data_IF_245355316938
#
_entry.id   IF_245355316938
#
_cell.length_a   1.000
_cell.length_b   1.000
_cell.length_c   1.000
_cell.angle_alpha   90.00
_cell.angle_beta   90.00
_cell.angle_gamma   90.00
#
_symmetry.space_group_name_H-M   'P 1'
#
loop_
_entity.id
_entity.type
_entity.pdbx_description
1 polymer ?
#
# COMPACT_ATOMS: atom_id res chain seq x y z
N UNK A 1 26.43 11.97 -0.58
CA UNK A 1 26.49 12.58 -1.59
C UNK A 1 25.36 11.72 -2.39
N UNK A 2 25.61 10.45 -2.27
CA UNK A 2 24.35 9.52 -3.14
C UNK A 2 22.84 9.46 -2.64
N UNK A 3 22.88 9.47 -1.17
CA UNK A 3 21.16 9.67 -0.33
C UNK A 3 21.04 10.84 -0.90
N UNK A 4 21.92 11.38 -0.36
CA UNK A 4 21.13 13.25 -0.21
C UNK A 4 20.71 13.63 -2.25
N UNK A 5 21.77 12.82 -3.15
CA UNK A 5 20.91 12.81 -4.32
C UNK A 5 19.58 12.23 -5.14
N UNK A 6 19.46 11.26 -4.12
CA UNK A 6 18.32 10.28 -3.87
C UNK A 6 17.32 10.87 -3.59
N UNK A 7 17.64 11.26 -2.36
CA UNK A 7 16.36 12.75 -1.72
C UNK A 7 15.96 13.71 -2.66
N UNK A 8 16.88 14.53 -3.23
CA UNK A 8 16.48 15.48 -4.36
C UNK A 8 15.45 14.88 -5.22
N UNK A 9 15.75 13.47 -5.86
CA UNK A 9 15.04 12.98 -7.02
C UNK A 9 13.63 12.51 -6.22
N UNK A 10 13.96 11.95 -5.06
CA UNK A 10 12.64 10.81 -4.62
C UNK A 10 11.76 12.07 -3.63
N UNK A 11 11.84 13.95 -3.71
CA UNK A 11 11.20 14.77 -3.42
C UNK A 11 10.34 15.34 -4.49
N UNK A 12 11.32 15.33 -5.66
CA UNK A 12 10.67 15.21 -7.20
C UNK A 12 9.43 14.52 -7.45
N UNK A 13 9.91 13.48 -7.81
CA UNK A 13 9.51 12.42 -8.81
C UNK A 13 9.03 11.44 -7.87
N UNK A 14 9.26 11.25 -7.05
CA UNK A 14 8.70 9.93 -5.77
C UNK A 14 7.80 9.75 -5.20
N UNK A 15 6.86 8.63 -4.79
CA UNK A 15 6.21 8.55 -4.40
C UNK A 15 6.32 7.05 -3.23
N UNK A 16 4.76 6.84 -3.07
CA UNK A 16 4.52 5.72 -1.55
C UNK A 16 3.36 4.87 -2.51
N UNK A 17 3.69 3.45 -3.01
CA UNK A 17 2.43 2.64 -2.55
C UNK A 17 1.85 2.14 -1.77
N UNK A 18 0.92 2.79 -0.85
CA UNK A 18 0.89 2.24 0.12
C UNK A 18 0.45 0.84 0.21
N UNK A 19 -0.39 -0.04 -0.77
CA UNK A 19 -1.25 -1.09 -1.24
C UNK A 19 -0.35 -2.27 -1.72
N UNK A 20 1.38 -1.72 -1.93
CA UNK A 20 2.66 -2.59 -2.20
C UNK A 20 3.76 -2.54 -0.64
N UNK A 21 3.49 -1.97 -0.30
CA UNK A 21 4.59 -1.54 0.69
C UNK A 21 5.59 -0.89 0.13
N UNK A 22 6.03 0.17 -1.05
CA UNK A 22 7.08 0.40 -1.80
C UNK A 22 7.06 1.87 -2.02
N UNK A 23 7.90 2.59 -1.65
CA UNK A 23 8.52 3.30 -2.13
C UNK A 23 9.42 3.33 -3.50
N UNK A 24 8.72 4.41 -4.22
CA UNK A 24 9.61 4.19 -5.83
C UNK A 24 9.90 6.22 -6.34
N UNK A 25 10.72 6.22 -7.44
CA UNK A 25 10.92 7.51 -7.83
C UNK A 25 10.44 7.19 -9.32
N UNK A 26 9.91 8.05 -10.16
CA UNK A 26 9.44 7.64 -11.66
C UNK A 26 10.66 8.27 -12.24
N UNK A 27 11.16 7.59 -13.18
CA UNK A 27 12.37 8.18 -13.69
C UNK A 27 12.13 7.17 -15.68
N UNK A 28 12.30 8.28 -16.50
CA UNK A 28 13.01 7.71 -17.84
C UNK A 28 13.91 9.27 -18.05
N UNK A 29 14.99 8.69 -18.90
CA UNK A 29 15.49 7.77 -19.33
C UNK A 29 16.43 6.89 -18.84
N UNK A 30 16.48 7.62 -16.94
CA UNK A 30 17.42 7.10 -16.21
C UNK A 30 16.86 5.96 -14.99
N UNK A 31 16.11 5.11 -15.30
CA UNK A 31 15.90 4.23 -14.29
C UNK A 31 16.55 2.91 -14.30
N UNK A 32 17.80 2.70 -15.29
CA UNK A 32 19.14 2.06 -14.67
C UNK A 32 20.31 2.32 -13.84
N UNK A 33 20.70 3.71 -13.91
CA UNK A 33 21.38 4.57 -13.68
C UNK A 33 20.83 4.65 -11.87
N UNK A 34 19.02 5.24 -11.60
CA UNK A 34 18.76 5.36 -10.57
C UNK A 34 19.13 3.72 -9.55
N UNK A 35 18.79 2.33 -10.48
CA UNK A 35 19.08 1.47 -9.71
C UNK A 35 20.31 1.22 -9.06
N UNK A 36 21.33 1.56 -10.33
CA UNK A 36 22.41 0.95 -9.90
C UNK A 36 23.24 1.94 -8.81
N UNK A 37 22.37 3.25 -8.25
CA UNK A 37 22.88 3.73 -7.37
C UNK A 37 22.34 3.66 -6.17
N UNK A 38 20.77 2.81 -6.10
CA UNK A 38 20.72 2.06 -5.10
C UNK A 38 21.13 0.41 -4.42
N UNK A 39 21.96 -0.03 -5.89
CA UNK A 39 22.79 -1.41 -5.96
C UNK A 39 23.96 -0.95 -5.26
N UNK A 40 24.84 0.29 -5.35
CA UNK A 40 25.65 0.95 -4.54
C UNK A 40 25.80 1.11 -3.27
N UNK A 41 24.40 1.10 -2.70
CA UNK A 41 24.08 1.46 -0.80
C UNK A 41 23.62 0.00 -0.58
N UNK A 42 23.50 -1.05 -1.03
CA UNK A 42 23.63 -2.30 -0.94
C UNK A 42 21.89 -2.55 -0.78
N UNK A 43 21.26 -1.57 -1.32
CA UNK A 43 19.44 -1.98 -1.80
C UNK A 43 19.09 -2.26 -2.77
N UNK A 44 18.18 -3.42 -2.80
CA UNK A 44 18.08 -4.08 -3.57
C UNK A 44 16.58 -3.43 -4.26
N UNK A 45 16.82 -2.95 -5.54
CA UNK A 45 15.66 -2.15 -6.34
C UNK A 45 14.89 -3.04 -7.48
N UNK A 46 13.45 -2.47 -8.12
CA UNK A 46 13.33 -3.15 -9.09
C UNK A 46 12.62 -1.88 -10.16
N UNK A 47 13.57 -2.12 -11.30
CA UNK A 47 12.26 -1.47 -12.20
C UNK A 47 11.47 -1.58 -12.79
N UNK A 48 10.66 -1.11 -12.82
CA UNK A 48 8.88 -1.06 -13.58
C UNK A 48 8.60 -0.26 -14.81
N UNK A 49 7.54 -0.99 -15.53
CA UNK A 49 7.09 0.04 -16.34
C UNK A 49 5.53 1.09 -15.54
N UNK A 50 5.22 2.31 -16.06
CA UNK A 50 4.31 2.64 -15.79
C UNK A 50 3.53 2.94 -17.27
N UNK A 51 2.30 3.38 -17.34
CA UNK A 51 1.50 3.57 -18.58
C UNK A 51 2.27 3.19 -20.21
N UNK A 52 1.84 1.89 -19.90
CA UNK A 52 1.88 1.45 -21.15
C UNK A 52 3.52 1.42 -21.59
N UNK A 53 3.96 1.68 -20.71
CA UNK A 53 5.49 1.58 -21.01
C UNK A 53 6.34 2.38 -21.66
N UNK A 54 5.09 3.61 -21.29
CA UNK A 54 5.71 5.12 -21.67
C UNK A 54 6.62 5.62 -20.73
N UNK A 55 6.16 5.36 -19.07
CA UNK A 55 7.60 5.68 -18.07
C UNK A 55 7.72 4.61 -17.07
N UNK A 56 8.97 5.01 -17.10
CA UNK A 56 9.50 3.44 -15.65
C UNK A 56 9.54 4.26 -14.58
N UNK A 57 9.80 3.19 -13.51
CA UNK A 57 10.01 3.73 -12.33
C UNK A 57 11.09 2.22 -11.69
N UNK A 58 11.51 2.95 -10.38
CA UNK A 58 12.63 2.52 -9.92
C UNK A 58 11.97 2.34 -8.20
N UNK A 59 11.67 0.96 -7.65
CA UNK A 59 11.18 0.79 -6.60
C UNK A 59 11.85 0.05 -5.36
N UNK A 60 11.73 0.07 -4.02
CA UNK A 60 12.51 -0.51 -3.32
C UNK A 60 11.50 -0.40 -1.96
N UNK A 61 11.49 -1.31 -1.25
CA UNK A 61 10.95 -1.90 0.03
C UNK A 61 10.70 -1.04 1.15
N UNK A 62 9.67 -0.69 1.34
CA UNK A 62 9.33 0.84 2.36
C UNK A 62 10.51 1.02 3.33
N UNK A 63 10.56 -0.38 3.65
CA UNK A 63 11.34 -0.65 5.12
C UNK A 63 12.82 0.00 4.94
N UNK A 64 13.34 -0.40 3.78
CA UNK A 64 14.69 -0.02 3.16
C UNK A 64 14.85 1.62 3.03
N UNK A 65 13.44 1.87 2.33
CA UNK A 65 13.48 3.56 2.36
C UNK A 65 13.30 4.39 3.06
N UNK A 66 12.78 3.75 4.73
CA UNK A 66 12.72 4.39 5.85
C UNK A 66 14.42 4.65 6.55
N UNK A 67 15.06 3.21 6.22
CA UNK A 67 16.37 3.46 6.65
C UNK A 67 17.07 3.59 6.04
N UNK A 68 16.76 4.27 4.74
CA UNK A 68 18.13 5.20 3.60
C UNK A 68 17.60 6.78 3.88
N UNK A 69 17.10 7.33 4.89
CA UNK A 69 16.26 8.20 4.32
C UNK A 69 15.39 8.31 3.00
N UNK A 70 15.22 7.65 2.07
CA UNK A 70 14.52 8.40 0.83
C UNK A 70 14.18 9.34 0.81
N UNK A 71 13.09 9.52 1.47
CA UNK A 71 12.45 10.91 2.24
C UNK A 71 13.04 11.56 2.64
N UNK A 72 13.13 12.90 2.59
CA UNK A 72 14.49 14.10 3.55
C UNK A 72 13.63 14.33 4.67
N UNK A 73 14.11 13.32 5.66
CA UNK A 73 13.08 13.74 7.35
C UNK A 73 13.27 15.42 7.62
N UNK A 74 14.41 15.96 7.38
CA UNK A 74 14.35 18.02 7.78
C UNK A 74 13.62 18.07 7.12
N UNK A 75 13.52 18.32 5.96
CA UNK A 75 11.85 18.82 4.67
C UNK A 75 10.82 18.35 5.28
N UNK A 76 10.75 16.98 5.72
CA UNK A 76 9.47 16.27 6.86
C UNK A 76 8.26 16.37 5.85
N UNK A 77 8.76 16.07 4.55
CA UNK A 77 7.27 16.00 3.30
C UNK A 77 6.06 14.97 3.55
N UNK A 78 5.23 15.64 3.16
CA UNK A 78 3.64 14.57 2.83
C UNK A 78 4.31 12.98 2.78
N UNK A 79 5.51 12.68 1.57
CA UNK A 79 5.52 11.29 1.62
C UNK A 79 6.68 11.01 2.65
N UNK A 80 7.38 11.80 3.36
CA UNK A 80 8.15 11.35 4.87
C UNK A 80 6.83 11.28 5.80
N UNK A 81 6.44 11.92 5.87
CA UNK A 81 5.51 12.14 6.98
C UNK A 81 4.52 10.41 6.74
N UNK A 82 3.59 10.38 5.82
CA UNK A 82 3.14 8.98 5.36
C UNK A 82 3.97 7.60 5.06
N UNK A 83 5.24 7.75 4.83
CA UNK A 83 6.09 6.25 5.05
C UNK A 83 6.39 6.25 6.31
N UNK A 84 7.02 7.42 7.52
CA UNK A 84 7.26 6.72 9.20
C UNK A 84 5.57 6.70 9.25
N UNK A 85 4.29 7.27 9.06
CA UNK A 85 3.46 6.65 9.28
C UNK A 85 3.39 4.90 9.37
N UNK A 86 3.44 4.45 7.94
CA UNK A 86 3.42 3.12 7.30
C UNK A 86 4.06 2.46 8.47
N UNK A 87 5.29 2.62 8.52
CA UNK A 87 6.17 2.05 9.24
C UNK A 87 6.27 1.94 10.50
N UNK A 88 5.55 2.73 11.16
CA UNK A 88 5.17 2.62 12.83
C UNK A 88 3.68 2.27 13.13
N UNK A 89 2.92 1.85 11.97
CA UNK A 89 1.57 1.36 12.22
C UNK A 89 1.50 0.36 12.54
N UNK A 90 0.51 -0.52 13.47
CA UNK A 90 0.41 -1.78 13.69
C UNK A 90 0.17 -2.62 12.51
N UNK A 91 1.03 -3.96 13.00
CA UNK A 91 0.79 -5.03 11.80
C UNK A 91 0.00 -6.19 12.51
N UNK A 92 -1.29 -6.50 12.04
CA UNK A 92 -2.41 -7.00 12.82
C UNK A 92 -1.84 -8.71 12.28
N UNK A 93 -1.65 -9.74 13.02
CA UNK A 93 -1.92 -11.04 12.32
C UNK A 93 -2.58 -11.80 11.48
N UNK A 94 -2.30 -12.78 11.10
CA UNK A 94 -3.20 -13.77 9.65
C UNK A 94 -4.42 -13.27 9.66
N UNK A 95 -5.18 -13.18 10.87
CA UNK A 95 -6.62 -12.80 11.26
C UNK A 95 -6.93 -11.58 12.33
N UNK A 96 -7.80 -10.67 11.14
CA UNK A 96 -8.39 -9.48 11.60
C UNK A 96 -9.40 -9.09 12.43
N UNK A 97 -8.90 -8.68 13.78
CA UNK A 97 -10.09 -8.86 14.47
C UNK A 97 -11.64 -8.63 14.26
N UNK A 98 -12.62 -8.81 14.87
CA UNK A 98 -13.69 -9.06 14.18
C UNK A 98 -14.06 -7.36 13.42
N UNK A 99 -14.14 -6.74 14.57
CA UNK A 99 -14.40 -5.20 14.65
C UNK A 99 -13.47 -4.63 13.18
N UNK A 100 -12.60 -5.08 12.96
CA UNK A 100 -12.00 -4.46 11.97
C UNK A 100 -12.39 -4.78 10.59
N UNK A 101 -12.51 -5.95 10.58
CA UNK A 101 -13.58 -6.57 9.82
C UNK A 101 -14.77 -6.08 9.27
N UNK A 102 -15.68 -5.65 10.37
CA UNK A 102 -16.75 -5.02 10.14
C UNK A 102 -16.46 -3.54 9.66
N UNK A 103 -15.61 -3.00 10.01
CA UNK A 103 -15.17 -1.60 9.44
C UNK A 103 -15.14 -1.79 7.63
N UNK A 104 -13.88 -2.73 7.43
CA UNK A 104 -13.66 -2.73 5.76
C UNK A 104 -14.76 -3.12 5.19
N UNK A 105 -16.32 -3.86 5.92
CA UNK A 105 -17.18 -4.56 4.83
C UNK A 105 -18.05 -3.18 4.79
N UNK A 106 -18.14 -2.29 5.59
CA UNK A 106 -18.57 -0.79 5.89
C UNK A 106 -17.93 0.15 4.85
N UNK A 107 -16.73 -0.11 4.62
CA UNK A 107 -16.77 0.87 3.31
C UNK A 107 -16.50 -0.09 2.11
N UNK A 108 -16.13 -1.24 1.73
CA UNK A 108 -16.40 -2.06 0.80
C UNK A 108 -18.27 -1.37 0.34
N UNK A 109 -19.23 -1.60 1.41
CA UNK A 109 -20.36 -1.78 0.92
C UNK A 109 -20.71 0.35 -0.02
N UNK A 110 -19.49 0.89 0.96
CA UNK A 110 -19.80 1.98 -0.20
C UNK A 110 -19.24 2.56 -1.04
N UNK A 111 -18.55 1.28 -1.83
CA UNK A 111 -18.27 1.20 -3.29
C UNK A 111 -16.52 2.13 -3.00
N UNK A 112 -15.82 2.29 -1.73
CA UNK A 112 -14.43 2.96 -1.77
C UNK A 112 -13.38 1.51 -2.28
N UNK A 113 -12.26 2.03 -2.81
CA UNK A 113 -11.08 1.45 -3.58
C UNK A 113 -10.53 0.90 -2.51
N UNK A 114 -9.41 -0.02 -2.52
CA UNK A 114 -8.56 -0.76 -1.36
C UNK A 114 -7.81 0.39 -0.93
N UNK A 115 -7.25 0.91 -1.86
CA UNK A 115 -6.33 2.39 -1.28
C UNK A 115 -6.62 3.44 -0.69
N UNK A 116 -8.15 3.77 -0.23
CA UNK A 116 -9.05 4.57 0.30
C UNK A 116 -8.99 3.78 1.73
N UNK A 117 -9.60 2.92 1.42
CA UNK A 117 -9.61 1.67 2.55
C UNK A 117 -8.35 2.03 3.23
N UNK A 118 -7.25 1.33 3.17
CA UNK A 118 -6.27 1.23 3.46
C UNK A 118 -5.78 2.67 3.68
N UNK A 119 -5.80 3.51 3.53
CA UNK A 119 -5.47 4.42 3.87
C UNK A 119 -6.39 5.13 5.29
N UNK A 120 -7.78 5.10 4.79
CA UNK A 120 -8.75 5.63 6.20
C UNK A 120 -8.48 4.29 7.24
N UNK A 121 -8.12 3.05 7.57
CA UNK A 121 -7.89 2.15 8.38
C UNK A 121 -6.45 2.49 9.01
N UNK A 122 -5.91 2.84 7.82
CA UNK A 122 -4.36 3.85 8.82
C UNK A 122 -4.55 4.94 9.55
N UNK A 123 -5.29 5.99 9.22
CA UNK A 123 -5.92 7.26 9.34
C UNK A 123 -6.41 7.39 10.78
N UNK A 124 -7.32 6.06 10.65
CA UNK A 124 -8.02 6.18 11.86
C UNK A 124 -7.95 5.40 13.20
N UNK A 125 -7.29 4.13 12.65
CA UNK A 125 -7.07 3.16 13.81
C UNK A 125 -5.30 3.06 13.83
N UNK A 126 -4.42 3.36 13.08
CA UNK A 126 -3.00 3.63 12.99
C UNK A 126 -2.46 1.66 12.67
N UNK A 127 -3.71 1.67 12.31
CA UNK A 127 -3.42 -0.12 11.80
C UNK A 127 -3.07 -0.15 9.69
N UNK A 128 -2.15 -0.60 9.43
CA UNK A 128 -1.79 -1.16 8.47
C UNK A 128 -2.45 -2.74 8.04
N UNK A 129 -3.41 -2.73 6.78
CA UNK A 129 -3.63 -4.11 6.22
C UNK A 129 -2.88 -4.34 4.56
N UNK A 130 -2.95 -5.19 4.23
CA UNK A 130 -2.78 -5.96 2.78
C UNK A 130 -4.12 -5.22 2.22
N UNK A 131 -3.64 -5.19 0.75
CA UNK A 131 -4.74 -4.86 -0.28
C UNK A 131 -5.33 -6.74 -0.25
N UNK A 132 -4.43 -7.47 -0.13
CA UNK A 132 -4.71 -8.87 -1.08
C UNK A 132 -5.78 -9.62 0.23
N UNK A 133 -5.74 -9.07 1.83
CA UNK A 133 -7.40 -9.28 2.58
C UNK A 133 -8.13 -8.51 2.38
N UNK A 134 -7.82 -6.89 1.57
CA UNK A 134 -9.70 -6.92 1.33
C UNK A 134 -10.16 -7.36 0.02
N UNK A 135 -9.26 -7.86 -0.64
CA UNK A 135 -9.62 -8.20 -2.23
C UNK A 135 -10.43 -9.58 -1.48
N UNK A 136 -9.73 -10.29 -1.06
CA UNK A 136 -10.09 -12.04 -0.33
C UNK A 136 -11.57 -11.35 0.06
N UNK A 137 -11.68 -10.22 1.26
CA UNK A 137 -13.18 -10.10 1.38
C UNK A 137 -14.01 -9.90 0.61
N UNK A 138 -13.94 -8.56 0.00
CA UNK A 138 -14.72 -8.40 -1.77
C UNK A 138 -15.54 -9.45 -1.88
N UNK A 139 -14.63 -10.57 -2.53
CA UNK A 139 -14.88 -12.05 -3.11
C UNK A 139 -15.76 -12.45 -2.06
N UNK A 140 -15.41 -12.84 -1.09
CA UNK A 140 -16.58 -13.66 -0.13
C UNK A 140 -18.04 -12.80 -0.05
N UNK A 141 -18.06 -11.51 0.03
CA UNK A 141 -19.09 -10.62 0.46
C UNK A 141 -19.72 -11.03 -0.98
N UNK A 142 -19.31 -10.87 -2.23
CA UNK A 142 -19.81 -11.25 -3.61
C UNK A 142 -20.75 -12.40 -3.36
N UNK A 143 -19.95 -13.42 -3.06
CA UNK A 143 -20.39 -14.54 -3.33
C UNK A 143 -21.79 -15.15 -2.21
N UNK A 144 -21.79 -14.76 -1.37
CA UNK A 144 -22.46 -14.62 -0.05
C UNK A 144 -23.78 -13.83 -0.51
N UNK A 145 -23.86 -12.33 -1.19
CA UNK A 145 -25.08 -12.26 -1.96
C UNK A 145 -26.12 -12.74 -3.11
N UNK A 146 -24.42 -13.66 -3.85
CA UNK A 146 -25.19 -14.39 -5.01
C UNK A 146 -25.73 -15.78 -4.86
N UNK A 147 -25.22 -16.06 -3.72
CA UNK A 147 -25.99 -17.26 -2.73
C UNK A 147 -26.84 -17.66 -1.95
N UNK A 148 -27.86 -17.00 -1.66
CA UNK A 148 -28.25 -16.94 0.02
C UNK A 148 -28.79 -18.62 0.17
N UNK A 149 -29.16 -19.53 -0.84
CA UNK A 149 -29.46 -20.95 -0.42
C UNK A 149 -28.93 -21.56 0.13
N UNK A 150 -27.37 -21.39 -0.12
CA UNK A 150 -26.61 -22.36 0.50
C UNK A 150 -25.89 -22.38 2.00
N UNK A 151 -26.47 -21.51 2.82
CA UNK A 151 -26.29 -21.21 4.33
C UNK A 151 -27.35 -20.96 5.45
N UNK A 152 -28.66 -22.17 5.13
CA UNK A 152 -29.33 -22.75 5.87
C UNK A 152 -30.14 -21.90 6.40
N UNK A 153 -30.27 -21.03 5.61
CA UNK A 153 -31.90 -20.05 6.74
C UNK A 153 -33.08 -20.98 5.88
N UNK A 154 -33.49 -21.76 6.99
CA UNK A 154 -34.63 -22.66 6.92
C UNK A 154 -36.02 -20.99 7.06
N UNK A 155 -36.48 -21.08 5.65
CA UNK A 155 -37.20 -19.95 6.01
C UNK A 155 -38.28 -20.47 6.99
N UNK A 156 -38.74 -20.64 8.26
CA UNK A 156 -39.57 -20.80 8.76
C UNK A 156 -40.47 -19.55 8.70
N UNK A 157 -41.23 -19.99 7.76
CA UNK A 157 -42.63 -18.99 7.66
C UNK A 157 -43.98 -20.51 7.82
N UNK A 158 -44.08 -20.68 8.98
CA UNK A 158 -45.18 -20.71 9.25
C UNK A 158 -46.42 -20.40 9.28
N UNK A 159 -47.47 -20.93 8.35
CA UNK A 159 -48.74 -20.62 8.33
C UNK A 159 -49.14 -19.22 8.78
#
# INVERSE_FOLDING_TARGET
FKISFLQGIADSDGYIDITLYRAGIVTKPNAKFIQRVFDSLGIHSNIGNLHNKTMQQVKIRLEDAYSLPLFNPIVYSYRYQLMEEIINAEKLPHHWPEWLGNKVNNYLDQELSSTKIIKRILDEYNIIIRQSGIKKRKDKLKMEKENPIILGIESTALD
#
